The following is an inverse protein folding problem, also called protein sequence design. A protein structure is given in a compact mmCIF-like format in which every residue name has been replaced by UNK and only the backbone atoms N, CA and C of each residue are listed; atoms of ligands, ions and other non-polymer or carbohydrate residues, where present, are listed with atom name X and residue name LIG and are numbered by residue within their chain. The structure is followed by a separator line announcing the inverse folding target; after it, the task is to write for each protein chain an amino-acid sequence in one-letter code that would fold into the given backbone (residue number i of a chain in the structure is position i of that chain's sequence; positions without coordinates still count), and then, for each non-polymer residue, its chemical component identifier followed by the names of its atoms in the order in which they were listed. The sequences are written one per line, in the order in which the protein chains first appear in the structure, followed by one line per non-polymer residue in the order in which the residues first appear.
data_IF_018653551377
#
_entry.id   IF_018653551377
#
_cell.length_a   1.000
_cell.length_b   1.000
_cell.length_c   1.000
_cell.angle_alpha   90.00
_cell.angle_beta   90.00
_cell.angle_gamma   90.00
#
_symmetry.space_group_name_H-M   'P 1'
#
loop_
_entity.id
_entity.type
_entity.pdbx_description
1 polymer ?
#
# COMPACT_ATOMS: atom_id res chain seq x y z
N UNK A 1 -31.55 -6.36 3.92
CA UNK A 1 -32.70 -5.88 2.98
C UNK A 1 -33.98 -5.33 4.04
N UNK A 2 -34.57 -4.05 3.58
CA UNK A 2 -35.20 -3.45 4.23
C UNK A 2 -36.03 -3.21 2.66
N UNK A 3 -37.85 -3.86 2.91
CA UNK A 3 -38.69 -4.08 1.59
C UNK A 3 -39.55 -3.90 2.19
N UNK A 4 -40.54 -2.73 1.71
CA UNK A 4 -41.86 -3.14 2.28
C UNK A 4 -43.30 -4.01 1.97
N UNK A 5 -42.68 -4.54 0.86
CA UNK A 5 -43.14 -5.91 -0.10
C UNK A 5 -41.93 -6.72 -0.94
N UNK A 6 -42.07 -8.00 -1.16
CA UNK A 6 -41.67 -8.61 -1.91
C UNK A 6 -41.13 -7.84 -3.18
N UNK A 7 -39.83 -8.02 -3.97
CA UNK A 7 -39.88 -7.32 -5.02
C UNK A 7 -38.85 -8.00 -5.88
N UNK A 8 -39.08 -8.63 -7.16
CA UNK A 8 -38.26 -9.33 -7.79
C UNK A 8 -36.63 -7.84 -8.68
N UNK A 9 -35.46 -8.64 -8.48
CA UNK A 9 -34.49 -7.44 -8.70
C UNK A 9 -33.14 -8.36 -8.66
N UNK A 10 -32.12 -8.14 -9.24
CA UNK A 10 -31.03 -8.08 -9.37
C UNK A 10 -29.73 -7.36 -8.53
N UNK A 11 -29.14 -8.23 -7.26
CA UNK A 11 -27.87 -7.57 -7.16
C UNK A 11 -26.78 -7.68 -7.71
N UNK A 12 -26.10 -7.07 -7.71
CA UNK A 12 -24.40 -7.06 -8.43
C UNK A 12 -23.37 -7.02 -7.49
N UNK A 13 -22.58 -8.07 -7.56
CA UNK A 13 -21.37 -7.82 -6.43
C UNK A 13 -20.15 -8.15 -7.26
N UNK A 14 -19.23 -6.78 -6.77
CA UNK A 14 -17.81 -7.06 -7.68
C UNK A 14 -17.12 -7.77 -6.89
N UNK A 15 -16.15 -8.61 -7.51
CA UNK A 15 -15.20 -9.76 -7.06
C UNK A 15 -14.38 -8.82 -7.38
N UNK A 16 -13.42 -8.19 -6.90
CA UNK A 16 -11.96 -8.07 -6.74
C UNK A 16 -10.95 -9.26 -8.05
N UNK A 17 -10.06 -8.62 -8.36
CA UNK A 17 -9.05 -9.44 -8.78
C UNK A 17 -8.14 -10.66 -7.78
N UNK A 18 -7.85 -9.63 -6.95
CA UNK A 18 -7.03 -9.49 -6.01
C UNK A 18 -7.47 -11.08 -5.01
N UNK A 19 -8.74 -11.14 -4.89
CA UNK A 19 -9.41 -12.35 -3.92
C UNK A 19 -9.06 -13.47 -4.35
N UNK A 20 -8.95 -14.92 -3.79
CA UNK A 20 -9.16 -15.87 -3.36
C UNK A 20 -10.26 -16.22 -2.68
N UNK A 21 -10.81 -17.59 -3.36
CA UNK A 21 -12.09 -18.10 -2.45
C UNK A 21 -12.80 -16.79 -2.01
N UNK A 22 -13.36 -16.29 -2.68
CA UNK A 22 -14.71 -15.07 -2.53
C UNK A 22 -15.57 -16.09 -2.56
N UNK A 23 -16.51 -15.80 -1.01
CA UNK A 23 -18.08 -16.20 -0.99
C UNK A 23 -19.25 -15.03 -0.82
N UNK A 24 -20.36 -15.54 -1.44
CA UNK A 24 -21.54 -15.58 -1.06
C UNK A 24 -22.98 -16.24 -0.20
N UNK A 25 -23.46 -15.52 0.62
CA UNK A 25 -24.11 -16.31 1.47
C UNK A 25 -25.28 -15.18 1.53
N UNK A 26 -26.46 -16.19 1.48
CA UNK A 26 -28.28 -15.43 1.40
C UNK A 26 -28.43 -16.24 2.59
N UNK A 27 -28.70 -15.44 3.60
CA UNK A 27 -29.46 -16.19 4.60
C UNK A 27 -28.59 -16.72 5.32
N UNK A 28 -29.29 -18.21 5.60
CA UNK A 28 -28.63 -19.23 6.17
C UNK A 28 -28.44 -20.60 4.98
N UNK A 29 -29.18 -20.00 3.50
CA UNK A 29 -28.29 -20.78 2.62
C UNK A 29 -26.47 -20.94 2.48
N UNK A 30 -26.59 -22.74 1.61
CA UNK A 30 -25.17 -22.60 1.51
C UNK A 30 -24.08 -21.63 0.87
N UNK A 31 -23.13 -21.22 1.33
CA UNK A 31 -22.73 -20.00 0.43
C UNK A 31 -21.93 -20.60 -1.37
N UNK A 32 -21.67 -19.24 -1.87
CA UNK A 32 -21.59 -19.52 -3.44
C UNK A 32 -20.49 -19.43 -3.22
N UNK A 33 -19.91 -20.08 -4.19
CA UNK A 33 -18.07 -19.71 -4.89
C UNK A 33 -18.26 -18.54 -5.64
N UNK A 34 -17.78 -17.64 -5.62
CA UNK A 34 -17.49 -16.53 -6.34
C UNK A 34 -15.96 -16.50 -7.23
N UNK A 35 -15.90 -16.28 -8.72
CA UNK A 35 -14.74 -16.23 -9.46
C UNK A 35 -14.04 -14.70 -8.98
N UNK A 36 -13.17 -14.61 -9.09
CA UNK A 36 -12.51 -13.38 -9.29
C UNK A 36 -12.22 -12.47 -10.57
N UNK A 37 -12.07 -10.95 -10.20
CA UNK A 37 -12.14 -10.19 -11.73
C UNK A 37 -13.55 -10.18 -12.06
N UNK A 38 -14.89 -10.35 -11.52
CA UNK A 38 -15.97 -10.33 -12.30
C UNK A 38 -17.18 -10.00 -11.43
N UNK A 39 -18.61 -9.66 -12.09
CA UNK A 39 -19.64 -9.21 -11.13
C UNK A 39 -20.50 -10.44 -11.19
N UNK A 40 -20.94 -10.92 -9.66
CA UNK A 40 -21.79 -12.08 -9.99
C UNK A 40 -23.10 -11.08 -9.58
N UNK A 41 -24.27 -11.88 -10.19
CA UNK A 41 -24.83 -11.20 -10.29
C UNK A 41 -26.12 -12.17 -9.59
N UNK A 42 -27.49 -11.84 -8.85
CA UNK A 42 -28.25 -12.63 -8.06
C UNK A 42 -29.32 -12.04 -8.05
N UNK A 43 -30.40 -12.28 -9.16
CA UNK A 43 -31.76 -12.60 -9.43
C UNK A 43 -32.78 -13.36 -8.85
N UNK A 44 -33.04 -12.54 -7.94
CA UNK A 44 -34.57 -13.41 -7.03
C UNK A 44 -35.45 -12.39 -6.64
N UNK A 45 -36.43 -13.14 -6.46
CA UNK A 45 -37.68 -12.36 -4.98
C UNK A 45 -37.02 -11.98 -4.02
N UNK A 46 -36.77 -10.64 -3.41
CA UNK A 46 -35.89 -10.59 -2.28
C UNK A 46 -37.09 -10.35 -1.25
N UNK A 47 -37.11 -10.51 -0.19
CA UNK A 47 -38.37 -10.06 1.10
C UNK A 47 -37.81 -9.39 2.24
N UNK A 48 -38.51 -9.06 2.93
CA UNK A 48 -37.78 -7.88 3.95
C UNK A 48 -37.30 -8.90 5.15
N UNK A 49 -36.27 -7.88 5.22
CA UNK A 49 -35.04 -8.94 6.11
C UNK A 49 -33.95 -9.82 5.51
N UNK A 50 -34.42 -10.42 4.12
CA UNK A 50 -33.06 -11.07 3.98
C UNK A 50 -32.18 -10.43 3.75
N UNK A 51 -30.87 -11.05 4.40
CA UNK A 51 -29.59 -11.27 4.68
C UNK A 51 -28.49 -11.34 3.61
N UNK A 52 -27.74 -10.33 2.95
CA UNK A 52 -26.74 -11.37 1.65
C UNK A 52 -25.75 -11.30 2.54
N UNK A 53 -24.14 -11.60 2.58
CA UNK A 53 -23.19 -11.24 3.10
C UNK A 53 -22.28 -12.23 2.49
N UNK A 54 -21.60 -10.67 1.69
CA UNK A 54 -20.59 -10.69 0.97
C UNK A 54 -18.82 -11.13 1.71
N UNK A 55 -18.09 -12.57 1.90
CA UNK A 55 -17.06 -12.49 2.27
C UNK A 55 -16.49 -12.67 1.43
N UNK A 56 -15.11 -11.50 1.56
CA UNK A 56 -13.68 -11.30 0.73
C UNK A 56 -12.39 -11.58 1.40
N UNK A 57 -11.82 -12.75 1.46
CA UNK A 57 -10.58 -12.94 1.97
C UNK A 57 -9.57 -11.96 2.04
N UNK A 58 -8.65 -11.49 2.97
CA UNK A 58 -7.75 -10.20 2.26
C UNK A 58 -6.33 -10.83 2.75
N UNK A 59 -5.72 -11.92 2.28
CA UNK A 59 -4.32 -12.61 2.52
C UNK A 59 -3.64 -11.24 2.18
N UNK A 60 -2.41 -11.58 3.01
CA UNK A 60 -1.29 -11.03 2.38
C UNK A 60 -0.88 -11.44 0.66
N UNK A 61 -0.38 -10.94 0.06
CA UNK A 61 0.57 -11.13 -1.23
C UNK A 61 1.42 -10.60 -1.36
N UNK A 62 2.45 -11.44 -2.28
CA UNK A 62 3.61 -10.22 -2.87
C UNK A 62 3.62 -10.33 -4.26
N UNK A 63 3.82 -9.38 -5.01
CA UNK A 63 3.70 -9.06 -6.20
C UNK A 63 4.95 -8.80 -6.50
N UNK A 64 5.47 -9.52 -8.22
CA UNK A 64 6.73 -9.49 -8.46
C UNK A 64 6.44 -7.96 -9.43
N UNK A 65 7.49 -6.92 -9.24
CA UNK A 65 7.70 -5.99 -9.96
C UNK A 65 9.26 -5.67 -10.96
N UNK A 66 9.38 -4.61 -11.45
CA UNK A 66 10.68 -4.24 -11.99
C UNK A 66 11.60 -4.92 -11.20
N UNK A 67 12.74 -5.12 -12.21
CA UNK A 67 14.25 -5.91 -11.48
C UNK A 67 13.45 -7.05 -10.43
N UNK A 68 12.52 -7.62 -10.36
CA UNK A 68 12.76 -9.01 -9.56
C UNK A 68 12.13 -8.25 -8.24
N UNK A 69 11.97 -7.53 -8.02
CA UNK A 69 11.66 -6.39 -6.68
C UNK A 69 9.70 -7.02 -6.10
N UNK A 70 9.83 -7.04 -5.16
CA UNK A 70 8.38 -7.48 -4.16
C UNK A 70 8.14 -6.36 -3.78
N UNK A 71 6.49 -5.97 -4.08
CA UNK A 71 5.18 -5.08 -2.91
C UNK A 71 4.35 -5.88 -2.74
N UNK A 72 4.39 -5.71 -1.38
CA UNK A 72 3.39 -5.98 -0.54
C UNK A 72 1.92 -5.69 -0.70
N UNK A 73 0.72 -6.60 -0.95
CA UNK A 73 -0.59 -6.29 -0.93
C UNK A 73 -1.50 -6.69 0.14
N UNK A 74 -2.38 -6.33 0.31
CA UNK A 74 -3.43 -6.44 1.43
C UNK A 74 -4.76 -6.22 0.71
N UNK A 75 -5.60 -7.33 0.19
CA UNK A 75 -6.67 -6.26 -1.02
C UNK A 75 -6.35 -5.33 -1.61
N UNK A 76 -7.40 -4.22 -1.64
CA UNK A 76 -6.32 -3.14 -2.70
C UNK A 76 -5.89 -2.46 -1.68
N UNK A 77 -4.85 -2.48 -0.36
CA UNK A 77 -3.85 -1.72 0.29
C UNK A 77 -2.59 -2.35 -0.45
N UNK A 78 -2.04 -1.46 -1.16
CA UNK A 78 -0.67 -1.49 -1.11
C UNK A 78 0.43 -1.26 -0.12
N UNK A 79 1.29 -1.51 0.50
CA UNK A 79 2.11 -1.30 1.55
C UNK A 79 3.74 -0.56 0.91
N UNK A 80 3.92 0.40 1.72
CA UNK A 80 5.56 1.42 1.63
C UNK A 80 5.87 1.30 2.95
N UNK A 81 7.14 1.05 2.85
CA UNK A 81 8.12 2.14 3.91
C UNK A 81 8.34 2.98 4.23
N UNK A 82 7.68 3.74 5.56
CA UNK A 82 7.54 4.84 6.09
C UNK A 82 9.25 5.47 6.96
N UNK A 83 10.34 5.64 6.47
CA UNK A 83 11.72 6.29 6.66
C UNK A 83 11.39 7.15 7.66
N UNK A 84 11.79 7.74 8.51
CA UNK A 84 11.86 8.98 9.56
C UNK A 84 12.05 9.92 8.14
N UNK A 85 11.14 10.87 8.16
CA UNK A 85 11.72 11.88 7.37
C UNK A 85 11.80 13.03 8.44
N UNK A 86 12.46 14.47 7.25
CA UNK A 86 13.03 15.91 8.18
C UNK A 86 11.87 16.71 6.72
N UNK A 87 11.38 17.59 7.10
CA UNK A 87 10.26 18.72 6.36
C UNK A 87 11.34 19.56 6.70
N UNK A 88 11.48 20.62 5.56
CA UNK A 88 12.76 21.80 5.11
C UNK A 88 11.06 22.48 4.69
N UNK A 89 10.70 23.83 4.75
CA UNK A 89 9.85 24.99 4.46
C UNK A 89 11.17 25.86 3.67
N UNK A 90 10.74 25.83 2.01
CA UNK A 90 11.49 26.21 1.22
C UNK A 90 11.20 27.61 1.20
N UNK A 91 12.35 28.31 0.99
CA UNK A 91 12.01 29.97 1.07
C UNK A 91 12.00 30.39 -0.21
N UNK A 92 12.37 29.40 -1.68
CA UNK A 92 11.98 29.63 -3.14
C UNK A 92 10.79 28.79 -3.55
N UNK A 93 9.89 28.35 -4.25
CA UNK A 93 9.62 28.00 -5.29
C UNK A 93 10.04 27.32 -5.85
N UNK A 94 9.94 25.55 -5.91
CA UNK A 94 10.67 24.81 -6.99
C UNK A 94 9.29 24.68 -8.30
N UNK A 95 9.88 25.36 -9.00
CA UNK A 95 8.91 25.27 -9.99
C UNK A 95 10.26 25.27 -11.48
N UNK A 96 9.96 24.02 -12.24
CA UNK A 96 10.34 24.23 -13.85
C UNK A 96 10.53 25.62 -13.98
N UNK A 97 9.70 26.17 -13.96
CA UNK A 97 9.72 27.72 -14.56
C UNK A 97 10.89 28.66 -13.79
N UNK A 98 10.84 28.62 -12.50
CA UNK A 98 12.00 29.17 -11.62
C UNK A 98 13.55 28.53 -12.02
N UNK A 99 13.81 27.39 -12.36
CA UNK A 99 15.26 26.86 -12.91
C UNK A 99 15.38 27.33 -14.34
N UNK A 100 14.44 27.81 -15.23
CA UNK A 100 14.34 28.46 -16.71
C UNK A 100 14.43 30.24 -16.64
N UNK A 101 14.10 30.36 -15.43
CA UNK A 101 13.58 31.94 -15.62
C UNK A 101 15.08 32.43 -14.63
N UNK A 102 16.21 32.83 -15.34
CA UNK A 102 17.25 33.30 -14.45
C UNK A 102 16.95 34.59 -14.16
N UNK A 103 15.64 34.74 -13.31
CA UNK A 103 14.81 36.16 -12.80
C UNK A 103 14.08 35.45 -11.59
N UNK A 104 14.65 35.85 -9.92
CA UNK A 104 14.46 35.40 -9.08
C UNK A 104 13.33 36.25 -8.48
N UNK A 105 12.77 37.03 -9.28
CA UNK A 105 11.31 38.07 -8.89
C UNK A 105 10.17 37.36 -8.88
N UNK A 106 10.33 35.60 -8.53
CA UNK A 106 8.66 35.39 -9.06
C UNK A 106 8.29 35.27 -7.26
N UNK A 107 7.70 36.88 -7.26
CA UNK A 107 6.71 36.94 -6.09
C UNK A 107 6.06 35.39 -5.58
N UNK A 108 6.25 34.43 -5.18
CA UNK A 108 5.34 33.74 -4.23
C UNK A 108 4.69 34.36 -3.44
N UNK A 109 3.32 33.92 -3.46
CA UNK A 109 2.13 34.67 -2.54
C UNK A 109 2.53 33.53 -1.36
N UNK A 110 2.21 34.96 0.03
CA UNK A 110 3.22 34.53 1.08
C UNK A 110 2.18 33.33 1.87
N UNK A 111 1.22 33.12 1.41
CA UNK A 111 0.12 31.62 1.69
C UNK A 111 0.61 30.62 1.28
N UNK A 112 1.58 30.59 0.02
CA UNK A 112 2.41 29.21 -0.67
C UNK A 112 3.17 29.01 0.26
N UNK A 113 3.18 27.61 0.64
CA UNK A 113 4.52 27.12 1.42
C UNK A 113 4.94 25.46 0.57
N UNK A 114 6.04 25.33 0.33
CA UNK A 114 6.23 24.51 -0.55
C UNK A 114 7.26 24.08 0.76
N UNK A 115 7.38 22.26 0.55
CA UNK A 115 7.92 21.44 1.41
C UNK A 115 8.82 20.74 0.81
N UNK A 116 10.04 20.62 1.50
CA UNK A 116 11.19 19.60 0.97
C UNK A 116 10.88 18.55 1.72
N UNK A 117 10.98 16.82 1.58
CA UNK A 117 10.81 15.95 2.69
C UNK A 117 12.42 14.87 2.39
N UNK A 118 13.16 15.01 2.90
CA UNK A 118 13.77 14.11 3.23
C UNK A 118 14.01 12.98 3.91
N UNK A 119 14.44 11.70 3.53
CA UNK A 119 14.47 10.99 4.23
C UNK A 119 15.52 10.92 5.56
N UNK A 120 15.71 10.93 6.86
CA UNK A 120 16.49 10.81 7.99
C UNK A 120 17.12 9.56 8.35
N UNK A 121 16.33 8.31 8.44
CA UNK A 121 16.55 6.93 7.99
C UNK A 121 16.89 6.25 6.85
N UNK A 122 17.88 5.20 7.56
CA UNK A 122 17.86 4.37 6.04
C UNK A 122 16.88 3.82 5.64
N UNK A 123 16.77 3.85 4.00
CA UNK A 123 15.43 3.56 3.65
C UNK A 123 16.04 2.14 2.42
N UNK A 124 17.53 2.10 2.17
CA UNK A 124 17.50 1.33 1.14
C UNK A 124 17.56 -0.57 1.61
N UNK A 125 16.68 -0.57 1.83
CA UNK A 125 15.98 -1.99 2.23
C UNK A 125 15.93 -3.58 1.43
N UNK A 126 16.11 -4.11 0.98
CA UNK A 126 15.64 -5.93 0.73
C UNK A 126 15.16 -6.59 1.69
N UNK A 127 14.15 -7.13 1.17
CA UNK A 127 13.51 -8.33 1.73
C UNK A 127 14.30 -9.12 1.64
N UNK A 128 14.27 -10.33 3.05
CA UNK A 128 14.86 -11.32 3.16
C UNK A 128 13.90 -12.73 3.17
N UNK A 129 14.36 -13.73 2.02
CA UNK A 129 13.56 -14.95 1.63
C UNK A 129 13.99 -15.79 2.78
N UNK A 130 12.82 -16.62 3.67
CA UNK A 130 11.55 -16.63 2.80
C UNK A 130 10.69 -15.46 3.09
N UNK A 131 10.11 -15.14 2.05
CA UNK A 131 9.02 -13.71 2.28
C UNK A 131 8.06 -13.87 3.32
N UNK A 132 7.88 -13.24 4.29
CA UNK A 132 7.10 -13.81 5.50
C UNK A 132 6.70 -12.22 6.14
N UNK A 133 5.26 -11.61 5.79
CA UNK A 133 5.13 -10.45 6.34
C UNK A 133 3.84 -10.52 7.29
N UNK A 134 3.46 -10.25 8.48
CA UNK A 134 2.54 -10.10 9.70
C UNK A 134 2.41 -8.77 9.90
N UNK A 135 0.77 -9.21 10.20
CA UNK A 135 0.22 -7.74 10.56
C UNK A 135 0.35 -7.69 12.24
N UNK A 136 0.80 -6.90 12.44
CA UNK A 136 1.20 -6.35 14.08
C UNK A 136 0.59 -5.36 14.49
N UNK A 137 -0.87 -4.89 14.09
CA UNK A 137 -1.65 -3.36 14.22
C UNK A 137 -2.87 -3.14 13.16
N UNK A 138 -3.76 -3.59 13.63
CA UNK A 138 -5.11 -3.11 12.56
C UNK A 138 -6.07 -1.83 13.48
N UNK A 139 -6.48 -0.77 13.24
CA UNK A 139 -7.32 0.01 13.76
C UNK A 139 -8.94 -0.71 13.28
N UNK A 140 -9.64 -0.42 13.99
CA UNK A 140 -11.10 -0.95 13.65
C UNK A 140 -11.48 0.56 13.50
N UNK A 141 -11.74 1.04 14.33
CA UNK A 141 -12.36 2.99 14.50
C UNK A 141 -11.68 3.61 13.44
N UNK A 142 -11.99 3.70 11.90
CA UNK A 142 -11.04 4.78 11.33
C UNK A 142 -11.37 5.57 11.61
N UNK A 143 -10.53 7.23 11.79
CA UNK A 143 -10.65 8.32 11.31
C UNK A 143 -10.50 8.86 10.31
N UNK A 144 -11.93 9.93 9.71
CA UNK A 144 -11.82 10.22 8.03
C UNK A 144 -10.39 10.27 7.31
N UNK A 145 -9.55 11.03 8.07
CA UNK A 145 -8.03 11.49 7.29
C UNK A 145 -6.84 10.57 7.68
N UNK A 146 -7.51 8.90 8.44
CA UNK A 146 -6.31 8.17 8.80
C UNK A 146 -5.59 7.82 7.93
N UNK A 147 -5.99 7.95 6.33
CA UNK A 147 -5.75 7.26 5.32
C UNK A 147 -4.39 8.00 4.81
N UNK A 148 -4.32 9.62 5.39
CA UNK A 148 -3.02 10.59 5.09
C UNK A 148 -1.66 10.54 5.98
N UNK A 149 -1.92 9.41 7.34
CA UNK A 149 -1.37 10.03 8.76
C UNK A 149 -0.40 9.01 8.73
N UNK A 150 1.02 9.43 8.71
CA UNK A 150 2.02 8.54 8.71
C UNK A 150 2.02 8.05 10.23
N UNK A 151 1.69 9.53 11.20
CA UNK A 151 2.10 8.63 12.64
C UNK A 151 1.25 7.59 12.99
N UNK A 152 -0.04 7.43 12.74
CA UNK A 152 -0.99 6.94 13.24
C UNK A 152 -2.06 6.18 11.90
N UNK A 153 -1.10 5.06 11.36
CA UNK A 153 -1.52 4.72 9.86
C UNK A 153 -2.40 3.06 10.53
N UNK A 154 -3.91 3.30 9.73
CA UNK A 154 -4.52 2.11 10.39
C UNK A 154 -4.10 0.28 10.39
N UNK A 155 -2.77 0.14 9.62
CA UNK A 155 -3.06 -0.91 9.67
C UNK A 155 -1.19 -1.27 9.10
N UNK A 156 -0.86 -1.85 10.32
CA UNK A 156 0.87 -1.81 10.09
C UNK A 156 1.34 -3.21 10.01
N UNK A 157 2.61 -3.61 8.97
CA UNK A 157 2.74 -4.64 8.54
C UNK A 157 4.19 -5.13 9.41
N UNK A 158 4.93 -5.89 9.62
CA UNK A 158 6.79 -6.34 9.63
C UNK A 158 6.90 -7.17 9.22
N UNK A 159 7.57 -7.13 7.78
CA UNK A 159 8.49 -7.90 7.24
C UNK A 159 10.40 -7.70 7.91
N UNK A 160 11.18 -8.72 7.77
CA UNK A 160 12.36 -8.96 8.20
C UNK A 160 13.00 -8.72 6.14
N UNK A 161 13.96 -7.78 6.34
CA UNK A 161 14.92 -7.02 5.57
C UNK A 161 16.25 -7.11 6.11
N UNK A 162 16.95 -6.24 5.31
CA UNK A 162 18.18 -5.90 5.54
C UNK A 162 18.71 -4.63 4.59
N UNK A 163 19.67 -4.02 4.90
CA UNK A 163 20.24 -2.70 4.49
C UNK A 163 20.76 -2.84 3.41
N UNK A 164 20.95 -2.16 2.18
CA UNK A 164 21.95 -2.13 1.17
C UNK A 164 23.21 -1.36 0.80
N UNK A 165 24.07 -2.07 0.14
CA UNK A 165 25.29 -0.66 0.21
C UNK A 165 25.19 0.23 -1.11
N UNK A 166 24.23 -1.20 -2.43
CA UNK A 166 23.88 -0.48 -4.04
C UNK A 166 22.71 -0.45 -4.63
N UNK A 167 22.26 0.39 -3.38
CA UNK A 167 21.04 1.57 -4.13
C UNK A 167 21.08 2.69 -3.94
N UNK A 168 21.30 3.32 -4.67
CA UNK A 168 21.80 5.21 -5.04
C UNK A 168 21.02 5.69 -5.19
N UNK A 169 20.88 7.12 -4.27
CA UNK A 169 19.96 8.40 -5.19
C UNK A 169 20.66 9.00 -6.95
N UNK A 170 19.90 9.12 -7.52
CA UNK A 170 20.26 10.02 -8.80
C UNK A 170 18.97 11.51 -8.48
N UNK A 171 19.50 12.79 -8.72
CA UNK A 171 18.27 13.41 -8.70
C UNK A 171 17.56 13.42 -7.58
N UNK A 172 18.02 13.40 -6.46
CA UNK A 172 16.87 13.35 -5.09
C UNK A 172 16.00 12.41 -5.35
N UNK A 173 16.02 10.97 -6.54
CA UNK A 173 14.98 10.27 -6.37
C UNK A 173 15.86 8.69 -6.32
N UNK A 174 15.45 8.12 -5.45
CA UNK A 174 15.71 6.60 -5.58
C UNK A 174 15.95 5.92 -7.27
N UNK A 175 17.18 5.61 -7.58
CA UNK A 175 17.66 4.48 -8.53
C UNK A 175 16.37 3.17 -8.62
N UNK A 176 16.21 2.99 -9.35
CA UNK A 176 15.50 1.72 -9.61
C UNK A 176 16.01 0.73 -9.09
N UNK A 177 15.22 -0.52 -8.43
CA UNK A 177 15.54 -1.53 -7.21
C UNK A 177 17.27 -2.22 -7.74
N UNK A 178 17.93 -2.60 -7.18
CA UNK A 178 19.20 -3.46 -7.86
C UNK A 178 18.45 -4.88 -8.26
N UNK A 179 18.93 -5.21 -9.30
CA UNK A 179 18.69 -6.71 -9.60
C UNK A 179 19.97 -7.58 -9.43
N UNK A 180 20.56 -6.82 -8.66
CA UNK A 180 21.98 -7.84 -7.80
C UNK A 180 21.73 -6.84 -6.14
N UNK A 181 20.52 -6.99 -5.32
CA UNK A 181 21.38 -6.16 -3.75
C UNK A 181 22.23 -6.76 -3.37
N UNK A 182 23.14 -5.89 -2.94
CA UNK A 182 24.41 -6.13 -1.99
C UNK A 182 24.09 -5.84 -0.79
N UNK A 183 24.53 -6.46 0.51
CA UNK A 183 24.01 -6.36 1.64
C UNK A 183 24.99 -5.23 2.25
N UNK A 184 24.63 -4.16 2.86
CA UNK A 184 25.37 -3.39 3.30
C UNK A 184 26.41 -3.76 5.21
N UNK A 185 24.97 -4.66 5.58
CA UNK A 185 25.17 -5.50 7.03
C UNK A 185 24.98 -6.67 6.76
N UNK A 186 25.47 -7.70 7.06
CA UNK A 186 24.83 -9.15 7.33
C UNK A 186 23.52 -9.36 8.53
N UNK A 187 22.91 -8.13 8.81
CA UNK A 187 22.30 -8.09 10.01
C UNK A 187 20.59 -7.71 9.70
N UNK A 188 20.27 -8.68 9.72
CA UNK A 188 18.23 -8.99 9.48
C UNK A 188 17.78 -7.78 10.37
N UNK A 189 17.12 -7.12 9.96
CA UNK A 189 16.04 -6.47 10.84
C UNK A 189 15.01 -6.25 10.60
N UNK A 190 13.87 -6.34 11.45
CA UNK A 190 12.14 -5.87 10.99
C UNK A 190 11.85 -4.55 10.63
N UNK A 191 11.37 -4.23 9.19
CA UNK A 191 11.16 -2.80 9.19
C UNK A 191 9.58 -3.02 9.29
N UNK A 192 8.83 -1.95 9.68
CA UNK A 192 7.63 -1.49 9.64
C UNK A 192 7.03 -1.04 8.33
N UNK A 193 5.85 -1.64 7.83
CA UNK A 193 5.33 -1.10 6.18
C UNK A 193 3.79 -0.74 6.46
N UNK A 194 3.65 0.68 5.92
CA UNK A 194 2.23 0.96 6.31
C UNK A 194 1.54 1.52 4.60
N UNK A 195 0.05 1.22 4.82
CA UNK A 195 -0.63 1.84 3.27
C UNK A 195 0.04 2.99 2.62
N UNK A 196 0.28 2.66 1.84
CA UNK A 196 1.09 3.72 0.51
C UNK A 196 0.21 4.85 0.79
N UNK A 197 -0.69 5.55 0.94
CA UNK A 197 -1.03 6.68 1.07
C UNK A 197 -1.23 7.55 2.66
N UNK A 198 -0.66 7.06 3.40
CA UNK A 198 -0.29 7.44 4.90
C UNK A 198 1.22 7.91 4.78
N UNK A 199 2.38 7.27 3.21
CA UNK A 199 3.50 7.93 3.63
C UNK A 199 3.70 8.91 2.65
N UNK A 200 4.72 9.90 3.40
CA UNK A 200 5.63 11.38 2.08
C UNK A 200 6.70 10.53 1.45
N UNK A 201 7.12 10.16 2.19
CA UNK A 201 8.70 9.33 1.07
C UNK A 201 7.90 8.00 0.59
N UNK A 202 8.06 7.17 -0.39
CA UNK A 202 7.55 5.77 -0.93
C UNK A 202 8.41 4.92 -1.34
N UNK A 203 8.89 4.33 -0.46
CA UNK A 203 9.67 2.58 -1.26
C UNK A 203 8.23 1.79 -1.04
N UNK A 204 8.31 1.04 -2.33
CA UNK A 204 7.05 0.49 -2.13
C UNK A 204 7.46 -0.99 -2.76
N UNK A 205 8.80 -0.66 -4.01
CA UNK A 205 9.38 -2.35 -4.56
C UNK A 205 10.33 -2.87 -3.99
N UNK A 206 10.86 -3.63 -3.27
CA UNK A 206 11.71 -3.77 -2.98
C UNK A 206 12.71 -4.80 -3.24
N UNK A 207 14.33 -4.87 -3.64
CA UNK A 207 15.00 -5.81 -3.79
C UNK A 207 14.45 -6.90 -2.83
N UNK A 208 15.03 -8.23 -3.23
CA UNK A 208 14.86 -9.93 -2.13
C UNK A 208 16.37 -10.22 -2.58
N UNK A 209 16.33 -10.56 -1.32
CA UNK A 209 17.64 -11.24 -0.60
C UNK A 209 17.72 -12.81 -0.47
N UNK A 210 18.10 -13.69 -1.20
CA UNK A 210 17.84 -15.04 -0.71
C UNK A 210 18.73 -15.39 0.29
N UNK A 211 18.33 -15.80 1.81
CA UNK A 211 19.29 -16.50 2.33
C UNK A 211 20.16 -17.56 1.95
N UNK A 212 21.35 -17.42 1.98
CA UNK A 212 22.49 -18.43 1.71
C UNK A 212 22.04 -19.18 2.79
N UNK A 213 21.50 -20.49 2.81
CA UNK A 213 21.79 -21.38 3.69
C UNK A 213 23.43 -22.25 3.25
N UNK A 214 23.96 -21.60 4.26
CA UNK A 214 25.30 -22.38 4.48
C UNK A 214 25.47 -23.58 5.09
#
# INVERSE_FOLDING_TARGET
LHLKYPLNFCLKFRIPTWVVNATIQINQEVPIKCESGNFIKITREWKDNDKVTLILPLDIQFETRYNEAKTIIRGPLVFSYNPEEEKTMMKKIWSRAARLRKDDTLNVPPQVKDWEITPRSSWQYAFVEPLEAKIIRVKENIDKFQCFNNQNPPLLLKIKAVQLSNWELEFEAALPPPSNPEAKTGTIEEIELIPYGCTNIRITEFPVLKQNIE
#
